data_IF_595382280887
#
_entry.id   IF_595382280887
#
_cell.length_a   1.000
_cell.length_b   1.000
_cell.length_c   1.000
_cell.angle_alpha   90.00
_cell.angle_beta   90.00
_cell.angle_gamma   90.00
#
_symmetry.space_group_name_H-M   'P 1'
#
loop_
_entity.id
_entity.type
_entity.pdbx_description
1 polymer ?
#
# COMPACT_ATOMS: atom_id res chain seq x y z
N UNK A 1 -3.84 16.41 -6.94
CA UNK A 1 -4.57 15.82 -5.14
C UNK A 1 -3.67 16.40 -4.33
N UNK A 2 -4.69 16.08 -3.16
CA UNK A 2 -3.92 16.29 -1.73
C UNK A 2 -4.86 15.38 -0.64
N UNK A 3 -4.25 14.85 0.58
CA UNK A 3 -4.88 14.42 1.79
C UNK A 3 -4.72 15.32 3.30
N UNK A 4 -5.87 15.06 3.61
CA UNK A 4 -5.73 15.72 4.94
C UNK A 4 -5.66 14.86 6.00
N UNK A 5 -4.97 14.54 6.82
CA UNK A 5 -4.76 14.01 7.90
C UNK A 5 -5.12 14.51 9.60
N UNK A 6 -5.81 13.77 9.90
CA UNK A 6 -6.64 13.87 11.66
C UNK A 6 -6.36 12.83 12.34
N UNK A 7 -6.47 13.26 13.55
CA UNK A 7 -6.71 11.84 14.85
C UNK A 7 -8.02 12.17 14.88
N UNK A 8 -8.36 11.25 15.59
CA UNK A 8 -9.75 10.80 15.48
C UNK A 8 -10.14 10.23 17.05
N UNK A 9 -11.00 10.84 17.66
CA UNK A 9 -11.17 10.02 18.58
C UNK A 9 -12.93 10.63 19.19
N UNK A 10 -13.72 9.70 20.04
CA UNK A 10 -15.10 9.78 20.37
C UNK A 10 -15.92 10.79 19.33
N UNK A 11 -16.01 10.81 18.10
CA UNK A 11 -16.62 11.49 16.85
C UNK A 11 -16.01 12.66 16.43
N UNK A 12 -14.92 13.14 17.23
CA UNK A 12 -14.21 14.37 16.96
C UNK A 12 -13.20 13.73 16.27
N UNK A 13 -12.42 15.18 15.17
CA UNK A 13 -11.69 15.28 14.32
C UNK A 13 -10.33 15.84 14.63
N UNK A 14 -9.21 15.78 14.58
CA UNK A 14 -8.48 16.73 15.30
C UNK A 14 -7.54 17.03 14.57
N UNK A 15 -7.12 18.11 13.15
CA UNK A 15 -6.66 18.44 12.19
C UNK A 15 -5.14 18.07 12.56
N UNK A 16 -4.47 17.87 11.77
CA UNK A 16 -2.51 17.62 12.02
C UNK A 16 -2.29 17.88 10.68
N UNK A 17 -1.99 17.49 9.85
CA UNK A 17 -1.41 18.08 8.64
C UNK A 17 -2.20 18.15 7.30
N UNK A 18 -1.89 18.51 6.02
CA UNK A 18 -2.21 19.01 4.59
C UNK A 18 -1.26 18.43 3.60
N UNK A 19 -0.81 17.02 3.09
CA UNK A 19 -0.17 16.76 2.57
C UNK A 19 -0.77 16.92 0.52
N UNK A 20 -0.11 17.80 0.30
CA UNK A 20 -0.60 18.59 -1.40
C UNK A 20 0.27 17.81 -2.20
N UNK A 21 0.18 16.37 -2.22
CA UNK A 21 0.70 15.41 -3.57
C UNK A 21 -0.15 14.78 -3.26
N UNK A 22 0.09 13.92 -4.25
CA UNK A 22 -0.26 12.14 -4.19
C UNK A 22 0.68 11.51 -3.10
N UNK A 23 -0.11 10.74 -2.16
CA UNK A 23 0.89 9.59 -1.17
C UNK A 23 0.55 8.32 -1.71
N UNK A 24 1.51 7.51 -1.51
CA UNK A 24 2.00 6.36 -1.80
C UNK A 24 1.02 5.70 -1.70
N UNK A 25 0.17 5.57 -0.37
CA UNK A 25 -0.97 4.79 -0.38
C UNK A 25 -2.24 4.96 -0.90
N UNK A 26 -2.31 5.93 -1.88
CA UNK A 26 -3.72 6.36 -2.65
C UNK A 26 -4.41 4.87 -3.80
N UNK A 27 -3.66 4.16 -3.87
CA UNK A 27 -3.85 2.79 -4.04
C UNK A 27 -5.17 2.40 -3.24
N UNK A 28 -5.14 2.36 -2.40
CA UNK A 28 -6.12 1.99 -1.08
C UNK A 28 -7.32 2.48 -1.24
N UNK A 29 -7.59 4.17 -1.48
CA UNK A 29 -8.48 4.65 -1.87
C UNK A 29 -8.88 4.22 -3.23
N UNK A 30 -8.21 4.44 -4.42
CA UNK A 30 -8.29 4.00 -5.73
C UNK A 30 -9.07 2.66 -5.70
N UNK A 31 -8.96 1.30 -4.86
CA UNK A 31 -9.72 0.11 -5.25
C UNK A 31 -10.88 0.51 -4.51
N UNK A 32 -11.14 1.09 -3.64
CA UNK A 32 -12.34 0.67 -2.45
C UNK A 32 -13.37 2.08 -3.29
N UNK A 33 -12.99 2.95 -4.12
CA UNK A 33 -13.40 4.21 -4.58
C UNK A 33 -13.89 3.93 -6.40
N UNK A 34 -13.38 2.90 -6.83
CA UNK A 34 -13.37 3.16 -8.35
C UNK A 34 -12.27 4.35 -8.67
N UNK A 35 -11.77 5.18 -8.04
CA UNK A 35 -11.51 6.60 -9.01
C UNK A 35 -9.74 6.53 -8.93
N UNK A 36 -9.07 6.74 -10.07
CA UNK A 36 -7.88 6.26 -10.37
C UNK A 36 -7.71 7.70 -10.07
N UNK A 37 -6.87 8.21 -9.03
CA UNK A 37 -6.28 9.32 -8.49
C UNK A 37 -5.19 10.25 -9.49
N UNK A 38 -4.50 9.14 -9.70
CA UNK A 38 -3.46 10.21 -10.65
C UNK A 38 -3.75 9.85 -12.03
N UNK A 39 -4.62 9.59 -12.68
CA UNK A 39 -4.98 9.98 -14.23
C UNK A 39 -6.17 10.82 -13.82
N UNK A 40 -7.12 11.04 -12.54
CA UNK A 40 -7.59 12.58 -11.87
C UNK A 40 -6.70 13.87 -12.33
N UNK A 41 -5.64 13.68 -11.69
CA UNK A 41 -4.65 14.64 -11.46
C UNK A 41 -3.79 14.73 -12.98
N UNK A 42 -3.68 14.28 -13.89
CA UNK A 42 -3.90 14.35 -15.20
C UNK A 42 -4.92 15.32 -16.00
N UNK A 43 -5.84 14.80 -15.66
CA UNK A 43 -6.72 15.44 -16.35
C UNK A 43 -7.45 16.66 -16.41
N UNK A 44 -7.35 16.87 -14.04
CA UNK A 44 -7.16 17.92 -14.06
C UNK A 44 -6.29 19.41 -14.27
N UNK A 45 -5.18 18.76 -14.56
CA UNK A 45 -3.83 19.49 -14.83
C UNK A 45 -3.90 19.98 -16.17
N UNK A 46 -4.87 19.16 -17.41
CA UNK A 46 -5.16 19.53 -18.47
C UNK A 46 -6.05 20.70 -18.53
N UNK A 47 -6.66 20.78 -17.46
CA UNK A 47 -8.52 21.87 -17.54
C UNK A 47 -9.02 21.25 -17.69
N UNK A 48 -9.41 19.51 -18.01
CA UNK A 48 -10.97 19.25 -17.41
C UNK A 48 -11.44 19.03 -16.24
N UNK A 49 -13.02 19.25 -15.74
CA UNK A 49 -13.48 19.47 -14.59
C UNK A 49 -13.20 18.04 -14.26
N UNK A 50 -13.91 17.41 -12.97
CA UNK A 50 -14.13 16.29 -12.14
C UNK A 50 -15.46 15.89 -12.90
N UNK A 51 -15.30 14.68 -13.27
CA UNK A 51 -16.48 14.27 -14.14
C UNK A 51 -17.56 13.10 -12.91
N UNK A 52 -17.20 13.60 -11.69
CA UNK A 52 -17.89 13.17 -10.40
C UNK A 52 -18.19 14.26 -9.27
N UNK A 53 -19.54 13.99 -8.64
CA UNK A 53 -19.57 14.92 -7.62
C UNK A 53 -19.12 13.97 -6.22
N UNK A 54 -19.07 14.95 -5.01
CA UNK A 54 -18.54 13.95 -3.91
C UNK A 54 -19.94 12.74 -3.32
N UNK A 55 -21.33 13.51 -4.40
CA UNK A 55 -21.88 12.13 -3.26
C UNK A 55 -21.99 10.85 -4.25
N UNK A 56 -21.01 11.14 -5.37
CA UNK A 56 -21.47 9.73 -6.48
C UNK A 56 -19.96 8.83 -5.93
N UNK A 57 -19.39 9.14 -4.90
CA UNK A 57 -17.96 8.58 -4.30
C UNK A 57 -18.61 7.62 -3.53
N UNK A 58 -18.68 6.39 -4.06
CA UNK A 58 -19.62 4.85 -2.83
C UNK A 58 -17.98 4.32 -2.33
N UNK A 59 -17.97 4.00 -0.99
CA UNK A 59 -16.78 3.31 -0.43
C UNK A 59 -17.44 1.85 -0.97
N UNK A 60 -16.44 0.99 -1.07
CA UNK A 60 -17.02 -0.85 -1.67
C UNK A 60 -15.80 -1.59 -1.09
N UNK A 61 -15.77 -2.15 -0.55
CA UNK A 61 -15.26 -3.36 0.19
C UNK A 61 -14.03 -2.68 1.20
N UNK A 62 -13.06 -3.76 0.89
CA UNK A 62 -11.80 -3.22 2.29
C UNK A 62 -10.35 -3.49 1.24
N UNK A 63 -9.14 -2.63 1.46
CA UNK A 63 -7.86 -3.02 0.53
C UNK A 63 -6.87 -2.68 2.05
N UNK A 64 -6.08 -2.99 1.64
CA UNK A 64 -4.85 -3.07 2.50
C UNK A 64 -3.77 -2.77 1.22
N UNK A 65 -2.84 -1.99 2.01
CA UNK A 65 -1.46 -2.11 1.12
C UNK A 65 -0.20 -1.81 2.29
N UNK A 66 0.44 -2.77 1.41
CA UNK A 66 2.12 -3.12 2.42
C UNK A 66 2.93 -2.32 1.75
N UNK A 67 3.79 -1.47 1.98
CA UNK A 67 5.51 -1.19 1.14
C UNK A 67 6.17 -1.77 1.03
N UNK A 68 6.68 -2.67 0.40
CA UNK A 68 7.72 -3.20 0.40
C UNK A 68 8.93 -2.73 0.29
N UNK A 69 9.32 -2.78 1.22
CA UNK A 69 10.80 -1.81 1.26
C UNK A 69 12.09 -3.23 1.40
N UNK A 70 13.04 -2.69 0.67
CA UNK A 70 14.47 -2.99 0.48
C UNK A 70 15.06 -3.14 2.26
N UNK A 71 14.82 -3.84 2.89
CA UNK A 71 15.26 -3.62 3.94
C UNK A 71 15.38 -5.04 4.66
N UNK A 72 16.51 -4.91 6.08
CA UNK A 72 16.04 -6.12 6.94
C UNK A 72 15.15 -6.12 7.64
N UNK A 73 14.00 -7.49 7.96
CA UNK A 73 13.14 -7.32 8.49
C UNK A 73 12.94 -7.29 9.95
N UNK A 74 14.77 -7.26 10.61
CA UNK A 74 14.48 -6.85 12.19
C UNK A 74 15.14 -5.72 12.34
N UNK A 75 16.65 -5.31 11.71
CA UNK A 75 16.83 -4.38 11.91
C UNK A 75 16.41 -2.85 11.11
N UNK A 76 15.32 -3.12 10.65
CA UNK A 76 15.44 -2.08 9.18
C UNK A 76 16.64 -1.15 8.87
N UNK A 77 17.23 -1.68 8.55
CA UNK A 77 18.86 -1.14 7.64
C UNK A 77 18.68 -1.48 6.32
N UNK A 78 18.96 -0.20 5.61
CA UNK A 78 18.52 -0.73 4.17
C UNK A 78 19.32 -1.87 3.50
N UNK A 79 19.16 -2.38 2.58
CA UNK A 79 19.68 -3.80 1.70
C UNK A 79 19.20 -3.33 0.10
N UNK A 80 20.23 -2.50 0.04
CA UNK A 80 20.91 -1.98 -1.68
C UNK A 80 21.23 -3.42 -2.18
N UNK A 81 20.85 -3.32 -3.91
CA UNK A 81 22.29 -4.14 -4.45
C UNK A 81 21.14 -4.92 -5.42
N UNK A 82 21.65 -6.55 -6.01
CA UNK A 82 21.01 -6.51 -7.39
C UNK A 82 19.90 -7.26 -6.92
N UNK A 83 18.79 -7.08 -7.03
CA UNK A 83 17.58 -8.61 -7.59
C UNK A 83 18.12 -9.33 -8.90
N UNK A 84 18.02 -10.90 -8.29
CA UNK A 84 18.42 -11.31 -9.06
C UNK A 84 17.07 -12.31 -9.59
N UNK A 85 15.93 -12.40 -8.84
CA UNK A 85 15.07 -12.93 -9.00
C UNK A 85 13.64 -11.82 -8.75
N UNK A 86 12.75 -11.64 -9.22
CA UNK A 86 11.57 -10.82 -8.94
C UNK A 86 10.67 -11.38 -9.70
N UNK A 87 9.77 -12.02 -8.89
CA UNK A 87 8.02 -12.59 -8.45
C UNK A 87 6.69 -11.93 -8.61
N UNK A 88 6.65 -11.13 -9.58
CA UNK A 88 5.09 -10.23 -8.68
C UNK A 88 3.93 -10.96 -8.01
N UNK A 89 3.96 -11.29 -7.18
CA UNK A 89 2.05 -12.13 -7.06
C UNK A 89 1.22 -11.13 -7.87
N UNK A 90 -0.19 -12.50 -7.94
CA UNK A 90 -1.44 -11.78 -8.92
C UNK A 90 -2.62 -12.59 -7.98
N UNK A 91 -3.39 -12.46 -9.09
CA UNK A 91 -5.08 -13.44 -9.18
C UNK A 91 -5.76 -12.04 -8.50
N UNK A 92 -7.01 -12.22 -8.55
CA UNK A 92 -8.29 -11.70 -8.23
C UNK A 92 -7.78 -10.96 -7.15
N UNK A 93 -8.37 -9.68 -6.97
CA UNK A 93 -8.09 -8.41 -5.91
C UNK A 93 -6.55 -8.32 -5.18
N UNK A 94 -5.66 -8.93 -6.22
CA UNK A 94 -4.29 -8.45 -5.94
C UNK A 94 -3.77 -7.12 -7.20
N UNK A 95 -3.59 -6.16 -6.85
CA UNK A 95 -2.82 -5.09 -7.22
C UNK A 95 -1.30 -5.02 -6.75
N UNK A 96 -0.47 -4.75 -7.75
CA UNK A 96 1.54 -4.50 -7.61
C UNK A 96 1.95 -3.31 -8.52
N UNK A 97 2.44 -2.74 -7.85
CA UNK A 97 2.95 -1.19 -7.94
C UNK A 97 4.67 -1.20 -7.78
N UNK A 98 5.33 -1.60 -9.00
CA UNK A 98 6.70 -1.29 -8.80
C UNK A 98 7.48 -1.34 -9.61
N UNK A 99 8.72 -0.60 -9.68
CA UNK A 99 9.62 -0.77 -10.39
C UNK A 99 10.76 -1.34 -10.87
N UNK A 100 10.76 -3.14 -9.70
CA UNK A 100 11.18 -4.06 -9.75
C UNK A 100 11.31 -5.26 -11.44
N UNK A 101 12.30 -5.60 -11.45
CA UNK A 101 12.45 -6.25 -12.75
C UNK A 101 14.05 -7.49 -12.07
N UNK A 102 13.76 -8.56 -12.86
CA UNK A 102 15.09 -10.08 -12.05
C UNK A 102 16.33 -8.99 -13.32
N UNK A 103 17.67 -8.96 -12.48
CA UNK A 103 18.48 -8.17 -12.51
C UNK A 103 18.43 -6.58 -12.54
N UNK A 104 17.45 -5.82 -12.02
CA UNK A 104 17.47 -4.67 -11.67
C UNK A 104 18.76 -4.49 -10.11
N UNK A 105 18.75 -3.23 -10.09
CA UNK A 105 20.00 -3.18 -8.75
C UNK A 105 19.41 -1.91 -8.10
N UNK A 106 18.95 -2.16 -6.85
CA UNK A 106 18.32 -1.20 -5.64
C UNK A 106 19.36 -0.28 -5.39
N UNK A 107 19.38 0.97 -5.98
CA UNK A 107 20.12 2.31 -5.38
C UNK A 107 20.11 2.51 -3.98
N UNK A 108 21.21 2.78 -3.63
CA UNK A 108 21.64 3.32 -1.96
C UNK A 108 21.43 5.04 -1.74
N UNK A 109 21.07 5.48 -2.83
CA UNK A 109 20.67 6.89 -3.13
C UNK A 109 19.23 7.19 -2.89
N UNK A 110 18.29 6.59 -2.68
CA UNK A 110 16.84 6.87 -2.06
C UNK A 110 16.06 6.13 -1.26
N UNK A 111 15.00 6.38 -1.23
CA UNK A 111 13.91 5.74 -0.05
C UNK A 111 13.94 4.23 -0.64
N UNK A 112 13.67 3.57 0.49
CA UNK A 112 14.26 1.86 0.06
C UNK A 112 12.99 1.03 -0.54
N UNK A 113 11.93 2.07 -1.02
CA UNK A 113 10.52 1.49 -1.18
C UNK A 113 10.58 0.87 -2.77
N UNK A 114 10.57 -0.50 -3.04
CA UNK A 114 10.65 -1.39 -3.87
C UNK A 114 9.41 -1.44 -4.46
N UNK A 115 8.19 -2.03 -4.15
CA UNK A 115 7.09 -2.01 -4.57
C UNK A 115 5.88 -1.65 -3.13
N UNK A 116 4.66 -1.83 -3.98
CA UNK A 116 3.38 -1.43 -3.23
C UNK A 116 2.64 -2.67 -3.30
N UNK A 117 2.73 -3.64 -2.78
CA UNK A 117 1.57 -4.76 -2.83
C UNK A 117 0.52 -4.18 -2.31
N UNK A 118 -0.63 -4.35 -2.69
CA UNK A 118 -2.43 -3.86 -2.43
C UNK A 118 -3.07 -5.05 -2.73
N UNK A 119 -3.90 -5.46 -1.40
CA UNK A 119 -5.23 -6.68 -1.63
C UNK A 119 -6.67 -5.82 -1.66
N UNK A 120 -7.34 -6.62 -2.56
CA UNK A 120 -8.88 -5.68 -2.21
C UNK A 120 -9.68 -7.02 -1.81
N UNK A 121 -10.81 -7.00 -0.83
CA UNK A 121 -11.99 -7.76 -0.68
C UNK A 121 -13.36 -7.39 -0.58
N UNK A 122 -13.95 -8.13 -0.68
CA UNK A 122 -15.58 -7.31 -0.27
C UNK A 122 -15.81 -7.32 1.51
N UNK A 123 -14.89 -7.74 2.56
CA UNK A 123 -14.71 -7.50 3.61
C UNK A 123 -13.02 -7.68 4.51
N UNK A 124 -12.92 -7.53 5.18
CA UNK A 124 -11.69 -7.14 5.79
C UNK A 124 -11.22 -8.57 5.60
N UNK A 125 -12.06 -9.18 6.19
CA UNK A 125 -11.04 -11.23 6.22
C UNK A 125 -10.93 -11.31 5.15
N UNK A 126 -11.35 -11.38 4.22
CA UNK A 126 -10.72 -11.42 2.37
C UNK A 126 -9.73 -10.69 1.90
N UNK A 127 -9.59 -9.66 2.45
CA UNK A 127 -8.45 -8.36 2.03
C UNK A 127 -7.68 -8.96 2.88
N UNK A 128 -7.34 -9.58 4.41
CA UNK A 128 -6.33 -9.82 4.98
C UNK A 128 -5.72 -11.18 4.12
N UNK A 129 -7.06 -11.81 3.69
CA UNK A 129 -6.61 -13.54 3.41
C UNK A 129 -5.82 -13.48 1.83
N UNK A 130 -6.34 -12.78 1.47
CA UNK A 130 -5.74 -12.19 -0.34
C UNK A 130 -4.34 -11.83 -0.10
N UNK A 131 -4.10 -10.11 1.01
CA UNK A 131 -2.59 -10.26 1.16
C UNK A 131 -1.94 -11.09 1.65
N UNK A 132 -2.13 -12.25 2.44
CA UNK A 132 -1.36 -13.40 3.25
C UNK A 132 -1.04 -14.18 2.04
N UNK A 133 -1.80 -14.65 1.15
CA UNK A 133 -1.58 -15.18 -0.26
C UNK A 133 -0.65 -14.45 -0.91
N UNK A 134 -0.19 -13.25 -1.05
CA UNK A 134 0.09 -12.93 -2.26
C UNK A 134 1.84 -12.44 -1.29
N UNK A 135 1.45 -12.05 -0.46
CA UNK A 135 2.87 -12.68 0.40
C UNK A 135 3.84 -13.45 0.40
N UNK A 136 3.01 -14.78 0.41
CA UNK A 136 3.70 -15.74 0.37
C UNK A 136 4.52 -16.33 -1.21
N UNK A 137 3.45 -16.17 -2.02
CA UNK A 137 3.98 -16.20 -3.66
C UNK A 137 4.66 -14.92 -3.90
N UNK A 138 4.72 -13.54 -3.33
CA UNK A 138 6.26 -12.75 -3.82
C UNK A 138 7.63 -13.37 -3.68
N UNK A 139 8.73 -13.34 -4.50
CA UNK A 139 9.70 -13.69 -4.40
C UNK A 139 10.43 -12.49 -4.72
N UNK A 140 11.18 -12.22 -3.86
CA UNK A 140 12.60 -11.00 -3.71
C UNK A 140 13.76 -11.69 -3.67
N UNK A 141 14.48 -12.12 -4.79
CA UNK A 141 16.41 -12.89 -4.45
C UNK A 141 16.93 -11.70 -4.70
N UNK A 142 18.56 -11.82 -3.77
CA UNK A 142 19.66 -10.58 -4.25
C UNK A 142 19.15 -9.45 -2.83
N UNK A 143 18.40 -9.51 -2.38
CA UNK A 143 18.29 -8.32 -0.88
C UNK A 143 17.79 -8.49 0.05
N UNK A 144 17.75 -8.31 1.02
CA UNK A 144 16.97 -8.70 2.25
C UNK A 144 15.19 -7.29 1.82
N UNK A 145 13.80 -8.20 2.27
CA UNK A 145 13.19 -7.14 2.72
C UNK A 145 12.44 -6.83 3.80
N UNK A 146 11.51 -6.38 3.94
CA UNK A 146 10.48 -6.20 5.05
C UNK A 146 9.28 -7.55 4.83
N UNK A 147 8.97 -8.25 3.78
CA UNK A 147 8.16 -8.93 3.33
C UNK A 147 7.63 -9.62 4.47
N UNK A 148 8.63 -10.35 4.86
CA UNK A 148 8.60 -11.28 6.49
C UNK A 148 8.06 -10.69 7.47
N UNK A 149 8.32 -10.14 7.60
CA UNK A 149 7.73 -8.51 9.11
C UNK A 149 6.10 -8.58 8.96
N UNK A 150 5.38 -8.11 7.12
CA UNK A 150 4.69 -7.95 7.28
C UNK A 150 3.76 -9.32 7.31
N UNK A 151 4.30 -10.65 6.75
CA UNK A 151 3.48 -11.69 7.10
C UNK A 151 3.41 -12.20 8.76
N UNK A 152 4.21 -11.77 9.47
CA UNK A 152 4.16 -12.17 10.97
C UNK A 152 3.09 -11.06 11.55
N UNK A 153 2.75 -9.92 11.20
CA UNK A 153 1.54 -9.22 11.58
C UNK A 153 0.67 -10.03 10.80
N UNK A 154 0.69 -9.80 9.94
CA UNK A 154 -1.12 -10.90 9.19
C UNK A 154 -1.31 -12.02 10.11
N UNK A 155 -0.10 -12.67 10.50
CA UNK A 155 -0.42 -14.13 11.37
C UNK A 155 -1.29 -13.59 12.55
N UNK A 156 -0.64 -12.40 13.70
CA UNK A 156 -1.43 -12.21 14.86
C UNK A 156 -2.99 -11.96 14.75
N UNK A 157 -3.46 -12.51 16.09
CA UNK A 157 -5.05 -12.34 15.89
C UNK A 157 -5.50 -10.91 16.56
N UNK A 158 -4.79 -10.33 17.22
CA UNK A 158 -4.97 -8.70 17.48
C UNK A 158 -5.00 -7.95 15.95
N UNK A 159 -3.88 -7.96 15.05
CA UNK A 159 -4.40 -7.45 13.76
C UNK A 159 -5.57 -7.53 13.23
N UNK A 160 -5.57 -9.19 12.98
CA UNK A 160 -6.97 -9.80 12.30
C UNK A 160 -8.27 -9.51 13.37
N UNK A 161 -8.25 -9.32 14.74
CA UNK A 161 -9.37 -8.66 15.09
C UNK A 161 -9.55 -6.81 15.37
N UNK A 162 -8.37 -5.99 14.79
CA UNK A 162 -8.83 -4.93 14.93
C UNK A 162 -8.67 -4.20 15.85
N UNK A 163 -8.66 -2.63 16.00
CA UNK A 163 -8.36 -2.27 17.49
C UNK A 163 -7.21 -1.72 18.35
N UNK A 164 -6.21 -1.78 17.23
CA UNK A 164 -5.18 -1.64 17.91
C UNK A 164 -4.37 0.01 17.96
N UNK A 165 -3.76 -0.20 19.06
CA UNK A 165 -3.29 1.28 19.25
C UNK A 165 -1.82 1.95 19.07
N UNK A 166 -1.26 2.94 19.08
CA UNK A 166 -0.11 2.94 19.09
C UNK A 166 1.05 1.97 19.86
N UNK A 167 0.96 1.68 20.74
CA UNK A 167 1.47 0.66 21.46
C UNK A 167 1.39 -1.25 20.97
N UNK A 168 1.09 -1.00 19.68
CA UNK A 168 0.75 -2.69 18.83
C UNK A 168 2.47 -2.82 18.87
#
# INVERSE_FOLDING_TARGET
>A
AGTLEFLYEDGNFYFIEMNTRVQVEHPVTELVTGVDIVKMQLRIAAGEPLPFKQADIVLRGWAIECRINAEDPKTFAPSPGPVRLWHAPGGPGVRVDSHLYSGYAVPPFYDSLIAKLISYGENRDTAIARMRNALSEMVVEGIKTNAPLHQEIFGHSAFRQGGLDIHY
#
